data_IF_881989818445
#
_entry.id   IF_881989818445
#
_cell.length_a   1.000
_cell.length_b   1.000
_cell.length_c   1.000
_cell.angle_alpha   90.00
_cell.angle_beta   90.00
_cell.angle_gamma   90.00
#
_symmetry.space_group_name_H-M   'P 1'
#
loop_
_entity.id
_entity.type
_entity.pdbx_description
1 polymer ?
#
# COMPACT_ATOMS: atom_id res chain seq x y z
N UNK A 1 14.69 -7.14 -6.60
CA UNK A 1 15.34 -8.60 -6.67
C UNK A 1 14.34 -9.82 -6.63
N UNK A 2 13.76 -9.47 -5.23
CA UNK A 2 12.61 -10.40 -4.97
C UNK A 2 11.24 -11.17 -5.71
N UNK A 3 11.02 -9.49 -6.54
CA UNK A 3 9.92 -9.79 -7.51
C UNK A 3 10.41 -10.34 -9.19
N UNK A 4 11.54 -10.17 -9.23
CA UNK A 4 11.98 -11.08 -10.77
C UNK A 4 12.42 -12.66 -10.32
N UNK A 5 12.69 -12.41 -9.35
CA UNK A 5 13.13 -14.43 -8.69
C UNK A 5 11.18 -14.83 -8.02
N UNK A 6 10.58 -14.26 -7.43
CA UNK A 6 9.29 -14.60 -7.59
C UNK A 6 8.23 -15.12 -9.06
N UNK A 7 8.78 -14.02 -9.93
CA UNK A 7 8.21 -14.29 -10.78
C UNK A 7 8.74 -14.93 -11.80
N UNK A 8 9.92 -16.01 -11.79
CA UNK A 8 10.61 -16.99 -12.42
C UNK A 8 10.12 -18.19 -11.66
N UNK A 9 9.88 -18.14 -10.50
CA UNK A 9 9.49 -19.36 -9.69
C UNK A 9 7.87 -19.58 -9.82
N UNK A 10 7.29 -18.43 -10.27
CA UNK A 10 5.79 -18.39 -10.78
C UNK A 10 5.60 -19.70 -12.60
N UNK A 11 6.50 -19.41 -12.80
CA UNK A 11 6.63 -20.25 -14.19
C UNK A 11 6.95 -21.80 -14.17
N UNK A 12 7.75 -22.20 -13.26
CA UNK A 12 8.63 -23.62 -12.62
C UNK A 12 7.54 -24.03 -11.63
N UNK A 13 7.52 -23.51 -10.42
CA UNK A 13 6.73 -23.99 -9.19
C UNK A 13 5.13 -23.93 -8.87
N UNK A 14 4.57 -24.64 -7.99
CA UNK A 14 3.14 -24.71 -7.24
C UNK A 14 3.15 -24.04 -6.26
N UNK A 15 4.38 -23.69 -5.53
CA UNK A 15 4.54 -23.53 -3.94
C UNK A 15 5.42 -22.05 -4.16
N UNK A 16 5.76 -21.15 -3.18
CA UNK A 16 6.08 -20.11 -3.27
C UNK A 16 6.56 -19.86 -1.70
N UNK A 17 7.76 -19.84 -0.94
CA UNK A 17 7.89 -19.89 0.40
C UNK A 17 8.97 -18.65 0.36
N UNK A 18 9.00 -17.47 0.82
CA UNK A 18 9.47 -16.45 1.42
C UNK A 18 9.68 -15.76 2.83
N UNK A 19 10.94 -16.04 3.24
CA UNK A 19 11.23 -14.47 4.12
C UNK A 19 11.04 -13.40 3.50
N UNK A 20 10.11 -12.23 3.30
CA UNK A 20 10.14 -11.10 3.21
C UNK A 20 10.22 -10.01 4.56
N UNK A 21 10.49 -8.50 3.92
CA UNK A 21 10.44 -7.63 4.61
C UNK A 21 8.99 -7.43 5.22
N UNK A 22 8.97 -6.97 6.99
CA UNK A 22 7.78 -6.92 7.51
C UNK A 22 6.59 -6.45 6.66
N UNK A 23 6.68 -5.40 5.89
CA UNK A 23 5.85 -4.51 4.60
C UNK A 23 5.71 -5.27 3.36
N UNK A 24 5.42 -7.00 3.57
CA UNK A 24 4.98 -7.84 2.78
C UNK A 24 3.65 -8.70 3.12
N UNK A 25 3.56 -8.51 4.93
CA UNK A 25 2.69 -9.05 5.45
C UNK A 25 1.66 -8.89 5.34
N UNK A 26 0.88 -10.08 4.92
CA UNK A 26 -0.74 -9.93 4.39
C UNK A 26 -0.57 -9.11 3.08
N UNK A 27 0.70 -9.33 2.53
CA UNK A 27 0.44 -8.21 0.97
C UNK A 27 0.22 -9.42 0.07
N UNK A 28 -0.94 -9.14 -0.62
CA UNK A 28 -1.61 -10.28 -2.29
C UNK A 28 -1.11 -8.64 -3.54
N UNK A 29 -0.79 -8.10 -2.71
CA UNK A 29 -1.26 -6.29 -3.57
C UNK A 29 0.48 -6.75 -4.67
N UNK A 30 1.54 -6.82 -4.14
CA UNK A 30 2.96 -6.60 -4.90
C UNK A 30 3.16 -7.88 -5.27
N UNK A 31 3.24 -9.59 -5.14
CA UNK A 31 3.03 -10.49 -5.58
C UNK A 31 2.11 -11.52 -5.62
N UNK A 32 0.83 -10.81 -6.35
CA UNK A 32 -0.17 -11.36 -6.53
C UNK A 32 -0.63 -12.57 -7.34
N UNK A 33 0.50 -12.93 -8.38
CA UNK A 33 0.31 -14.09 -9.47
C UNK A 33 -0.16 -15.44 -8.82
N UNK A 34 0.43 -15.67 -7.81
CA UNK A 34 0.08 -16.66 -6.61
C UNK A 34 -0.83 -16.03 -5.68
N UNK A 35 -1.60 -16.93 -4.93
CA UNK A 35 -2.52 -16.83 -3.71
C UNK A 35 -1.54 -16.52 -2.83
N UNK A 36 -2.04 -16.15 -1.66
CA UNK A 36 -1.01 -15.55 -0.60
C UNK A 36 -2.17 -16.53 0.30
N UNK A 37 -1.57 -17.93 1.02
CA UNK A 37 -2.08 -18.60 1.61
C UNK A 37 -1.62 -18.73 3.50
N UNK A 38 -0.82 -17.94 3.50
CA UNK A 38 -0.02 -18.29 4.85
C UNK A 38 0.98 -16.88 5.03
N UNK A 39 0.58 -16.28 6.03
CA UNK A 39 1.77 -15.01 6.51
C UNK A 39 2.04 -14.68 7.78
N UNK A 40 2.66 -14.69 8.19
CA UNK A 40 3.30 -14.80 9.65
C UNK A 40 4.34 -13.42 10.17
N UNK A 41 4.20 -13.16 10.96
CA UNK A 41 5.03 -11.87 11.37
C UNK A 41 6.34 -12.66 12.11
N UNK A 42 7.91 -12.56 11.91
CA UNK A 42 8.96 -13.04 12.52
C UNK A 42 9.39 -12.26 13.43
N UNK A 43 8.86 -11.42 13.61
CA UNK A 43 9.18 -10.36 14.23
C UNK A 43 10.76 -9.60 13.88
N UNK A 44 11.56 -9.19 14.61
CA UNK A 44 13.20 -8.37 14.44
C UNK A 44 14.17 -9.68 14.26
N UNK A 45 14.66 -10.11 13.26
CA UNK A 45 15.93 -11.02 13.48
C UNK A 45 17.21 -10.28 13.23
N UNK A 46 18.36 -10.95 13.72
CA UNK A 46 19.79 -10.30 13.79
C UNK A 46 20.40 -11.66 12.00
N UNK A 47 20.28 -10.69 11.04
CA UNK A 47 21.29 -11.37 10.08
C UNK A 47 22.81 -11.14 10.44
N UNK A 48 23.50 -10.53 8.93
CA UNK A 48 25.07 -10.50 9.38
C UNK A 48 25.44 -9.81 9.82
N UNK A 49 24.77 -8.47 9.32
CA UNK A 49 25.52 -7.25 10.01
C UNK A 49 24.02 -6.13 10.43
N UNK A 50 23.22 -6.89 10.31
CA UNK A 50 21.65 -5.88 10.91
C UNK A 50 20.91 -6.57 11.51
N UNK A 51 19.66 -5.72 12.30
CA UNK A 51 18.58 -6.58 13.00
C UNK A 51 17.48 -5.79 11.55
N UNK A 52 16.14 -6.99 11.00
CA UNK A 52 15.53 -6.59 10.05
C UNK A 52 14.30 -7.10 10.72
N UNK A 53 13.15 -6.39 10.40
CA UNK A 53 11.14 -6.85 10.93
C UNK A 53 11.23 -7.66 9.61
N UNK A 54 10.56 -8.72 9.62
CA UNK A 54 10.67 -9.84 8.51
C UNK A 54 8.89 -10.43 8.80
N UNK A 55 8.62 -10.90 7.78
CA UNK A 55 7.60 -11.98 7.76
C UNK A 55 7.63 -12.99 6.55
N UNK A 56 7.05 -14.24 7.18
CA UNK A 56 6.97 -15.60 6.58
C UNK A 56 6.30 -15.59 5.34
N UNK A 57 6.39 -16.01 4.57
CA UNK A 57 4.93 -15.65 3.42
C UNK A 57 4.79 -17.27 2.43
N UNK A 58 3.45 -17.72 2.44
CA UNK A 58 3.28 -19.08 1.55
C UNK A 58 2.78 -18.67 0.23
N UNK A 59 2.83 -18.48 -0.62
CA UNK A 59 2.19 -18.60 -2.10
C UNK A 59 1.88 -20.24 -2.70
N UNK A 60 0.96 -20.09 -3.17
CA UNK A 60 0.12 -21.31 -3.91
C UNK A 60 -0.78 -21.13 -5.34
N UNK A 61 -0.18 -21.91 -6.11
CA UNK A 61 -0.42 -21.43 -8.10
C UNK A 61 -2.34 -21.55 -7.32
N UNK A 62 -2.72 -21.12 -8.09
CA UNK A 62 -4.30 -20.70 -7.54
C UNK A 62 -4.67 -21.83 -8.61
N UNK A 63 -5.84 -22.56 -7.81
CA UNK A 63 -6.55 -23.51 -8.44
C UNK A 63 -6.83 -23.63 -9.80
N UNK A 64 -7.97 -22.66 -10.17
CA UNK A 64 -7.70 -22.62 -11.43
C UNK A 64 -7.02 -22.75 -12.08
N UNK A 65 -5.56 -22.78 -12.17
CA UNK A 65 -4.67 -23.22 -13.01
C UNK A 65 -4.29 -21.46 -14.01
N UNK A 66 -4.80 -20.28 -13.63
CA UNK A 66 -4.38 -19.12 -14.36
C UNK A 66 -3.66 -18.55 -13.38
N UNK A 67 -2.84 -17.85 -13.91
CA UNK A 67 -1.88 -16.93 -12.71
C UNK A 67 -2.89 -15.62 -12.38
N UNK A 68 -3.21 -15.41 -10.86
CA UNK A 68 -4.13 -14.03 -10.63
C UNK A 68 -3.45 -12.96 -11.41
N UNK A 69 -4.12 -11.91 -11.69
CA UNK A 69 -4.27 -10.40 -12.60
C UNK A 69 -3.79 -9.55 -11.50
N UNK A 70 -2.98 -8.53 -11.84
CA UNK A 70 -2.48 -7.39 -10.77
C UNK A 70 -4.20 -6.52 -10.28
N UNK A 71 -4.01 -6.44 -9.11
CA UNK A 71 -5.17 -6.30 -8.46
C UNK A 71 -5.99 -4.58 -9.24
N UNK A 72 -6.80 -4.09 -9.42
CA UNK A 72 -7.57 -2.70 -9.50
C UNK A 72 -7.16 -2.24 -7.96
N UNK A 73 -6.24 -0.66 -8.36
CA UNK A 73 -5.86 0.45 -7.39
C UNK A 73 -6.46 1.39 -7.84
N UNK A 74 -7.82 1.51 -8.17
CA UNK A 74 -8.78 3.13 -8.45
C UNK A 74 -10.23 2.86 -7.86
N UNK A 75 -10.13 4.01 -7.13
CA UNK A 75 -11.87 4.33 -6.85
C UNK A 75 -12.04 5.56 -7.92
N UNK A 76 -13.17 5.59 -8.23
CA UNK A 76 -13.76 6.31 -9.06
C UNK A 76 -14.38 7.58 -8.18
N UNK A 77 -14.55 7.15 -7.00
CA UNK A 77 -15.37 8.25 -5.56
C UNK A 77 -13.88 9.45 -5.31
N UNK A 78 -12.37 8.68 -5.48
CA UNK A 78 -11.29 9.51 -5.21
C UNK A 78 -10.18 9.62 -6.30
N UNK A 79 -9.63 10.68 -6.64
CA UNK A 79 -8.55 11.36 -7.42
C UNK A 79 -7.02 11.31 -6.64
N UNK A 80 -6.06 10.35 -6.40
CA UNK A 80 -4.81 10.45 -6.17
C UNK A 80 -3.83 11.13 -6.87
N UNK A 81 -3.55 12.08 -6.47
CA UNK A 81 -2.02 13.11 -7.67
C UNK A 81 -1.21 12.66 -6.46
N UNK A 82 -0.49 12.15 -7.41
CA UNK A 82 1.20 12.38 -6.71
C UNK A 82 2.10 13.42 -6.98
N UNK A 83 3.12 14.02 -5.97
CA UNK A 83 4.31 15.34 -6.49
C UNK A 83 4.59 15.32 -8.00
N UNK A 84 5.08 14.09 -7.86
CA UNK A 84 5.67 14.17 -9.63
C UNK A 84 5.15 14.18 -10.73
N UNK A 85 3.52 13.71 -10.56
CA UNK A 85 2.63 14.10 -11.65
C UNK A 85 2.89 15.25 -11.69
N UNK A 86 2.31 15.28 -13.71
CA UNK A 86 2.40 16.84 -14.29
C UNK A 86 1.40 17.42 -13.99
N UNK A 87 2.15 18.78 -13.94
CA UNK A 87 1.47 19.85 -13.14
C UNK A 87 0.52 19.65 -12.16
N UNK A 88 0.98 19.14 -10.92
CA UNK A 88 0.69 18.74 -9.49
C UNK A 88 0.38 20.04 -8.86
N UNK A 89 0.98 20.93 -9.07
CA UNK A 89 0.80 22.21 -8.33
C UNK A 89 -0.67 23.02 -8.72
N UNK A 90 -1.33 22.51 -10.51
CA UNK A 90 -2.12 23.11 -10.67
C UNK A 90 -3.54 22.03 -10.13
N UNK A 91 -3.61 20.91 -9.60
CA UNK A 91 -4.78 20.41 -9.18
C UNK A 91 -5.36 20.41 -7.99
N UNK A 92 -6.38 20.45 -8.41
CA UNK A 92 -7.23 20.97 -7.22
C UNK A 92 -7.61 19.56 -6.39
N UNK A 93 -7.42 20.03 -5.26
CA UNK A 93 -7.66 18.85 -3.91
C UNK A 93 -8.68 19.01 -2.75
N UNK A 94 -8.89 18.15 -1.63
CA UNK A 94 -9.83 17.96 -0.41
C UNK A 94 -8.44 17.88 0.78
N UNK A 95 -8.16 16.90 0.25
CA UNK A 95 -6.63 16.63 1.37
C UNK A 95 -5.54 16.47 0.73
N UNK A 96 -4.18 17.13 1.90
CA UNK A 96 -3.03 17.08 1.20
C UNK A 96 -2.59 15.82 2.44
N UNK A 97 -1.85 14.96 2.18
CA UNK A 97 -1.12 13.86 2.94
C UNK A 97 0.05 13.86 2.63
N UNK A 98 0.99 13.80 3.25
CA UNK A 98 2.61 13.25 3.30
C UNK A 98 2.25 11.68 2.94
N UNK A 99 2.83 11.17 2.19
CA UNK A 99 3.23 9.95 1.82
C UNK A 99 4.54 8.86 2.27
N UNK A 100 5.61 9.97 2.64
CA UNK A 100 7.14 9.08 2.98
C UNK A 100 7.86 9.87 3.87
N UNK A 101 8.10 9.20 4.36
CA UNK A 101 9.16 9.13 5.82
C UNK A 101 8.40 8.80 6.97
N UNK A 102 9.54 7.93 7.70
CA UNK A 102 8.99 7.70 9.59
C UNK A 102 8.08 8.16 10.44
N UNK A 103 8.36 9.76 10.57
CA UNK A 103 7.92 10.51 11.32
C UNK A 103 6.48 11.01 10.25
N UNK A 104 5.93 11.33 9.62
CA UNK A 104 5.50 11.92 8.28
C UNK A 104 4.78 10.99 7.22
N UNK A 105 4.71 9.72 7.31
CA UNK A 105 3.70 8.98 6.28
C UNK A 105 2.84 8.82 6.87
N UNK A 106 1.10 9.64 6.36
CA UNK A 106 -0.23 9.75 6.77
C UNK A 106 -0.22 11.24 7.17
N UNK A 107 0.21 11.98 7.54
CA UNK A 107 0.48 13.37 8.11
C UNK A 107 -0.46 13.48 7.11
N UNK A 108 -1.31 14.78 7.51
CA UNK A 108 -2.26 15.96 7.17
C UNK A 108 -1.91 17.07 6.60
N UNK A 109 -1.46 17.94 5.71
CA UNK A 109 -0.77 18.96 5.30
C UNK A 109 -1.68 20.09 5.04
N UNK A 110 -1.92 20.85 5.65
CA UNK A 110 -2.16 22.12 5.59
C UNK A 110 -1.41 23.28 5.72
N UNK A 111 -2.42 24.52 4.95
CA UNK A 111 -1.72 25.66 4.28
C UNK A 111 -0.51 25.25 3.47
N UNK A 112 0.87 26.14 3.24
CA UNK A 112 1.53 25.73 2.58
C UNK A 112 2.75 24.78 2.44
N UNK A 113 2.62 24.04 3.86
CA UNK A 113 3.69 23.07 4.32
C UNK A 113 4.09 22.16 3.14
N UNK A 114 5.30 21.95 2.83
CA UNK A 114 6.06 21.44 2.13
C UNK A 114 6.40 19.86 2.37
N UNK A 115 6.88 18.78 1.78
CA UNK A 115 7.25 17.45 2.56
C UNK A 115 7.68 16.96 0.45
N UNK A 116 8.79 15.88 0.99
CA UNK A 116 9.79 15.17 -0.43
C UNK A 116 8.79 14.35 -0.89
N UNK A 117 7.55 13.80 -0.33
CA UNK A 117 6.34 13.02 -0.90
C UNK A 117 5.08 13.17 -0.35
N UNK A 118 4.37 13.76 -1.22
CA UNK A 118 2.95 14.25 -0.88
C UNK A 118 1.86 13.92 -1.80
N UNK A 119 0.77 13.36 -1.70
CA UNK A 119 -0.64 13.20 -2.37
C UNK A 119 -1.09 14.79 -2.18
N UNK A 120 -1.94 14.56 -3.11
CA UNK A 120 -3.43 15.79 -3.23
C UNK A 120 -4.42 14.83 -3.78
N UNK A 121 -5.22 14.85 -2.38
CA UNK A 121 -6.68 13.80 -2.73
C UNK A 121 -7.80 14.83 -3.10
N UNK A 122 -8.46 14.60 -4.00
CA UNK A 122 -9.53 15.01 -4.27
C UNK A 122 -10.59 13.91 -4.31
N UNK A 123 -11.59 14.16 -3.34
CA UNK A 123 -13.03 13.74 -3.37
C UNK A 123 -13.94 13.77 -4.46
N UNK A 124 -14.33 12.96 -5.58
CA UNK A 124 -15.36 13.40 -6.23
C UNK A 124 -16.83 12.66 -6.50
N UNK A 125 -16.84 11.97 -5.11
CA UNK A 125 -18.14 11.75 -4.53
C UNK A 125 -18.69 12.46 -3.69
N UNK A 126 -19.67 13.52 -3.56
CA UNK A 126 -20.44 14.27 -2.90
C UNK A 126 -21.23 13.79 -1.95
N UNK A 127 -22.11 12.36 -1.99
CA UNK A 127 -22.99 11.69 -0.81
C UNK A 127 -21.96 11.22 0.10
N UNK A 128 -20.46 10.57 -0.49
CA UNK A 128 -19.91 10.06 0.80
C UNK A 128 -18.49 11.04 1.12
N UNK A 129 -18.93 12.32 0.95
CA UNK A 129 -18.02 12.97 1.03
C UNK A 129 -16.89 13.53 2.36
N UNK A 130 -18.24 13.39 3.51
CA UNK A 130 -17.22 13.73 4.80
C UNK A 130 -17.09 12.35 5.36
N UNK A 131 -17.84 11.49 4.57
CA UNK A 131 -16.92 9.72 5.28
C UNK A 131 -15.32 9.55 4.51
N UNK A 132 -15.34 9.76 3.33
CA UNK A 132 -13.78 9.96 2.88
C UNK A 132 -13.07 10.80 3.75
N UNK A 133 -13.44 11.80 3.94
CA UNK A 133 -12.63 13.14 4.55
C UNK A 133 -12.56 12.41 5.79
N UNK A 134 -13.12 12.23 6.23
CA UNK A 134 -13.37 11.61 7.92
C UNK A 134 -12.07 10.31 8.03
N UNK A 135 -11.98 9.14 7.01
CA UNK A 135 -11.15 8.19 7.27
C UNK A 135 -9.75 8.81 6.66
N UNK A 136 -9.67 9.74 5.61
CA UNK A 136 -8.51 10.28 5.43
C UNK A 136 -7.88 10.64 6.38
N UNK A 137 -8.47 11.85 7.40
CA UNK A 137 -7.74 12.39 8.24
C UNK A 137 -7.94 11.98 9.45
N UNK A 138 -8.59 11.17 10.11
CA UNK A 138 -8.67 10.60 11.13
C UNK A 138 -8.10 8.88 11.04
N UNK A 139 -7.60 8.19 10.13
CA UNK A 139 -7.45 7.20 10.30
C UNK A 139 -5.45 7.08 10.63
N UNK A 140 -5.05 6.37 11.62
CA UNK A 140 -3.63 6.06 11.49
C UNK A 140 -3.06 5.07 10.62
N UNK A 141 -2.51 6.36 9.46
CA UNK A 141 -1.83 5.65 7.84
C UNK A 141 -0.23 5.21 8.97
N UNK A 142 0.08 5.61 9.76
CA UNK A 142 1.45 5.87 10.10
C UNK A 142 1.88 4.19 11.03
N UNK A 143 0.72 3.68 11.64
CA UNK A 143 0.62 2.29 12.16
C UNK A 143 0.33 1.43 11.30
N UNK A 144 -0.44 1.71 10.37
CA UNK A 144 -0.81 0.95 9.19
C UNK A 144 0.25 0.29 8.40
N UNK A 145 1.10 1.06 7.82
CA UNK A 145 2.08 0.85 7.10
C UNK A 145 3.68 1.03 7.37
N UNK A 146 3.59 -0.97 7.85
CA UNK A 146 5.21 -1.89 8.18
C UNK A 146 5.63 -1.52 7.29
N UNK A 147 7.73 -1.05 8.05
CA UNK A 147 8.60 -1.37 6.54
C UNK A 147 9.82 -1.46 7.76
N UNK A 148 10.59 -2.00 6.82
CA UNK A 148 12.13 -2.35 7.55
C UNK A 148 12.81 -0.83 7.32
N UNK A 149 12.44 0.05 6.32
CA UNK A 149 13.41 1.13 5.88
C UNK A 149 12.01 2.70 5.78
N UNK A 150 12.43 3.96 5.64
CA UNK A 150 11.46 5.01 5.82
C UNK A 150 10.02 4.62 4.89
N UNK A 151 8.89 4.62 6.09
CA UNK A 151 7.79 4.27 5.94
C UNK A 151 7.09 5.30 4.78
N UNK A 152 6.52 4.27 3.64
CA UNK A 152 5.83 4.70 1.99
C UNK A 152 4.56 4.46 1.84
N UNK A 153 3.65 4.94 2.56
CA UNK A 153 2.13 4.86 1.92
C UNK A 153 2.03 5.05 0.19
N UNK A 154 1.42 4.12 -0.31
CA UNK A 154 1.23 3.83 -1.99
C UNK A 154 -0.33 4.24 -1.55
N UNK A 155 -0.59 4.55 -2.60
CA UNK A 155 -1.80 4.84 -3.65
C UNK A 155 -3.26 3.83 -2.77
N UNK A 156 -2.78 2.58 -3.08
CA UNK A 156 -3.62 1.06 -2.95
C UNK A 156 -3.75 1.34 -1.39
N UNK A 157 -2.50 1.29 -0.42
CA UNK A 157 -3.14 1.43 0.74
C UNK A 157 -4.46 2.19 0.84
N UNK A 158 -4.43 3.42 0.80
CA UNK A 158 -5.47 4.83 0.69
C UNK A 158 -6.52 3.93 0.17
N UNK A 159 -6.79 3.18 -0.91
CA UNK A 159 -8.24 2.56 -1.65
C UNK A 159 -8.28 1.66 -0.56
N UNK A 160 -7.45 0.59 -0.45
CA UNK A 160 -8.03 -0.57 0.31
C UNK A 160 -8.79 -0.35 2.21
N UNK A 161 -7.80 0.65 2.66
CA UNK A 161 -8.78 1.63 3.82
C UNK A 161 -9.79 1.94 3.58
N UNK A 162 -10.21 2.82 2.17
CA UNK A 162 -11.33 3.51 2.08
C UNK A 162 -12.64 2.46 2.00
N UNK A 163 -12.12 1.13 1.25
CA UNK A 163 -12.73 0.34 0.67
C UNK A 163 -13.42 -0.92 1.80
N UNK A 164 -12.63 -0.98 3.00
CA UNK A 164 -13.14 -1.59 4.02
C UNK A 164 -13.30 -0.36 5.47
N UNK A 165 -13.66 0.70 5.44
CA UNK A 165 -14.40 1.50 6.42
C UNK A 165 -15.73 2.21 5.51
N UNK A 166 -16.01 2.30 4.20
CA UNK A 166 -16.83 3.12 3.77
C UNK A 166 -17.52 1.90 3.10
N UNK A 167 -18.64 1.77 2.70
CA UNK A 167 -19.56 0.58 2.34
C UNK A 167 -20.17 1.82 0.84
N UNK A 168 -20.10 0.83 -0.06
CA UNK A 168 -20.81 1.19 -1.17
C UNK A 168 -19.88 2.69 -2.08
N UNK A 169 -18.48 2.30 -1.64
CA UNK A 169 -17.61 3.31 -2.38
C UNK A 169 -16.88 2.37 -3.46
N UNK A 170 -16.98 3.30 -4.72
CA UNK A 170 -16.00 2.70 -5.71
C UNK A 170 -15.09 3.39 -6.54
#
# INVERSE_FOLDING_TARGET
MAQKFYKKSTEIADYIAFILPISQLNNSNFLYEFDLIYSEDLGTQRYTDRDLHCCFNIFKRPESGNLNKKPVSKLKDVTIYRQDCKDYNLKDFDVRMCYWGDGTAGKILYGDERYSGEYKIKINNKDLYDDIKNVLVGFDWKSYVQAIAMKRLKQYHIIEVLTQQIKGIE
#
